data_IF_607588935668
#
_entry.id   IF_607588935668
#
_cell.length_a   1.000
_cell.length_b   1.000
_cell.length_c   1.000
_cell.angle_alpha   90.00
_cell.angle_beta   90.00
_cell.angle_gamma   90.00
#
_symmetry.space_group_name_H-M   'P 1'
#
loop_
_entity.id
_entity.type
_entity.pdbx_description
1 polymer ?
#
# COMPACT_ATOMS: atom_id res chain seq x y z
N UNK A 1 -27.01 31.95 -8.87
CA UNK A 1 -28.01 30.66 -10.02
C UNK A 1 -27.24 29.22 -10.18
N UNK A 2 -26.48 29.22 -11.03
CA UNK A 2 -25.46 28.44 -11.04
C UNK A 2 -24.88 27.73 -10.27
N UNK A 3 -24.21 28.54 -9.11
CA UNK A 3 -23.79 28.15 -8.27
C UNK A 3 -24.44 27.60 -7.09
N UNK A 4 -25.89 28.22 -6.81
CA UNK A 4 -26.78 27.71 -6.08
C UNK A 4 -27.60 26.28 -6.32
N UNK A 5 -27.59 26.22 -7.51
CA UNK A 5 -27.74 24.92 -8.17
C UNK A 5 -26.69 23.85 -7.90
N UNK A 6 -25.56 24.46 -7.85
CA UNK A 6 -24.59 23.66 -8.13
C UNK A 6 -24.46 23.12 -5.65
N UNK A 7 -24.32 23.96 -5.41
CA UNK A 7 -24.85 23.85 -4.02
C UNK A 7 -26.14 22.94 -3.71
N UNK A 8 -27.03 23.20 -4.12
CA UNK A 8 -28.28 22.41 -3.74
C UNK A 8 -28.11 21.03 -4.10
N UNK A 9 -27.33 20.76 -5.12
CA UNK A 9 -27.30 19.22 -6.00
C UNK A 9 -26.45 18.30 -4.95
N UNK A 10 -25.09 19.28 -4.42
CA UNK A 10 -24.21 19.09 -3.29
C UNK A 10 -25.25 18.33 -2.11
N UNK A 11 -25.95 19.28 -1.65
CA UNK A 11 -26.90 19.25 -0.36
C UNK A 11 -27.67 17.82 -0.55
N UNK A 12 -28.37 17.78 -1.67
CA UNK A 12 -29.03 16.60 -1.98
C UNK A 12 -28.38 14.99 -2.16
N UNK A 13 -27.10 15.01 -2.60
CA UNK A 13 -26.26 13.73 -3.22
C UNK A 13 -26.07 13.69 -1.62
N UNK A 14 -25.65 14.39 -0.45
CA UNK A 14 -25.23 14.35 0.72
C UNK A 14 -26.33 13.83 1.74
N UNK A 15 -27.40 14.48 1.16
CA UNK A 15 -28.91 13.59 1.83
C UNK A 15 -28.93 12.41 1.66
N UNK A 16 -28.68 11.79 0.42
CA UNK A 16 -28.94 10.39 -0.11
C UNK A 16 -27.73 9.87 0.65
N UNK A 17 -26.77 10.25 0.64
CA UNK A 17 -25.67 9.20 1.23
C UNK A 17 -26.28 9.04 2.87
N UNK A 18 -27.07 10.32 3.62
CA UNK A 18 -27.19 10.33 5.19
C UNK A 18 -28.33 9.39 5.11
N UNK A 19 -29.36 8.89 3.97
CA UNK A 19 -30.25 8.16 4.65
C UNK A 19 -29.79 7.24 3.90
N UNK A 20 -28.85 6.39 2.91
CA UNK A 20 -28.15 4.86 2.99
C UNK A 20 -27.97 4.67 4.41
N UNK A 21 -26.27 5.35 5.41
CA UNK A 21 -26.16 5.17 6.21
C UNK A 21 -26.82 5.36 7.23
N UNK A 22 -28.40 5.87 7.14
CA UNK A 22 -29.11 5.98 8.32
C UNK A 22 -29.66 4.72 9.93
N UNK A 23 -29.92 3.92 8.85
CA UNK A 23 -29.80 2.25 9.57
C UNK A 23 -28.94 2.06 10.38
N UNK A 24 -27.68 2.37 10.87
CA UNK A 24 -26.57 2.53 11.48
C UNK A 24 -27.11 2.89 13.05
N UNK A 25 -27.55 3.90 13.15
CA UNK A 25 -27.92 4.49 14.13
C UNK A 25 -28.64 4.61 14.32
N UNK A 26 -29.34 3.51 15.33
CA UNK A 26 -30.83 3.81 15.68
C UNK A 26 -31.79 4.57 16.08
N UNK A 27 -30.80 5.50 17.24
CA UNK A 27 -31.51 6.57 18.07
C UNK A 27 -31.40 7.77 16.93
N UNK A 28 -32.47 8.51 16.63
CA UNK A 28 -32.57 9.81 16.58
C UNK A 28 -31.48 10.67 16.74
N UNK A 29 -31.31 10.95 18.28
CA UNK A 29 -30.18 12.05 18.70
C UNK A 29 -28.64 11.27 17.50
N UNK A 30 -28.51 10.26 17.76
CA UNK A 30 -27.21 9.61 16.89
C UNK A 30 -27.30 9.73 15.64
N UNK A 31 -28.38 9.64 14.88
CA UNK A 31 -28.84 9.82 13.55
C UNK A 31 -27.73 11.74 13.22
N UNK A 32 -28.61 12.74 14.14
CA UNK A 32 -28.48 13.73 14.06
C UNK A 32 -27.09 14.72 14.15
N UNK A 33 -26.61 13.79 15.41
CA UNK A 33 -24.83 13.91 15.44
C UNK A 33 -24.22 13.51 14.61
N UNK A 34 -24.42 12.64 13.92
CA UNK A 34 -23.50 11.73 12.96
C UNK A 34 -23.59 12.78 11.68
N UNK A 35 -24.78 13.31 11.22
CA UNK A 35 -24.76 14.20 10.08
C UNK A 35 -24.03 15.48 10.36
N UNK A 36 -23.99 15.71 11.50
CA UNK A 36 -23.53 17.22 12.22
C UNK A 36 -21.75 16.79 11.93
N UNK A 37 -21.42 15.79 12.38
CA UNK A 37 -20.14 15.17 12.50
C UNK A 37 -19.64 15.09 10.90
N UNK A 38 -20.57 14.30 10.26
CA UNK A 38 -20.12 14.27 8.74
C UNK A 38 -19.85 15.76 7.72
N UNK A 39 -20.74 16.60 8.05
CA UNK A 39 -20.74 17.57 7.56
C UNK A 39 -19.86 18.83 7.85
N UNK A 40 -19.54 18.80 9.26
CA UNK A 40 -18.35 19.69 10.00
C UNK A 40 -16.97 18.72 9.04
N UNK A 41 -16.70 17.83 9.18
CA UNK A 41 -15.65 17.01 7.95
C UNK A 41 -15.54 17.40 7.21
N UNK A 42 -16.64 17.70 6.04
CA UNK A 42 -16.66 18.56 4.75
C UNK A 42 -17.07 19.71 4.64
N UNK A 43 -16.84 20.36 6.06
CA UNK A 43 -16.64 21.73 6.19
C UNK A 43 -15.73 22.56 6.21
N UNK A 44 -15.25 23.93 6.42
CA UNK A 44 -14.13 24.94 6.00
C UNK A 44 -13.82 25.17 7.62
N UNK A 45 -14.05 23.97 8.78
CA UNK A 45 -13.73 23.67 9.73
C UNK A 45 -11.80 23.96 9.66
N UNK A 46 -11.20 24.61 10.57
CA UNK A 46 -10.13 24.28 10.34
C UNK A 46 -9.20 23.74 11.34
N UNK A 47 -9.91 22.66 12.13
CA UNK A 47 -8.97 21.31 12.33
C UNK A 47 -10.25 20.41 13.30
N UNK A 48 -10.18 19.47 12.02
CA UNK A 48 -11.58 18.48 12.43
C UNK A 48 -11.81 17.59 14.02
N UNK A 49 -11.60 18.63 15.29
CA UNK A 49 -11.45 17.72 16.40
C UNK A 49 -13.27 18.19 16.65
N UNK A 50 -13.26 17.25 17.77
CA UNK A 50 -14.84 17.33 18.30
C UNK A 50 -15.24 18.96 19.17
N UNK A 51 -14.53 20.25 19.05
CA UNK A 51 -14.55 21.05 19.24
C UNK A 51 -15.24 21.80 18.12
N UNK A 52 -14.31 22.00 17.17
CA UNK A 52 -14.35 23.04 16.26
C UNK A 52 -15.38 22.57 15.27
N UNK A 53 -15.76 21.20 15.50
CA UNK A 53 -17.05 20.29 14.43
C UNK A 53 -17.84 20.61 14.95
N UNK A 54 -18.28 20.94 16.59
CA UNK A 54 -19.10 20.87 17.13
C UNK A 54 -19.68 22.68 17.56
N UNK A 55 -18.90 23.30 17.28
CA UNK A 55 -18.96 24.86 17.11
C UNK A 55 -19.58 25.24 15.85
N UNK A 56 -19.02 24.68 14.36
CA UNK A 56 -19.93 24.49 13.30
C UNK A 56 -20.79 24.07 13.17
N UNK A 57 -21.23 22.90 14.03
CA UNK A 57 -22.64 22.44 13.81
C UNK A 57 -23.60 23.30 14.73
N UNK A 58 -23.09 24.49 15.06
CA UNK A 58 -24.13 25.36 15.96
C UNK A 58 -23.88 25.00 17.33
N UNK A 59 -23.24 23.75 18.40
CA UNK A 59 -23.86 23.46 19.38
C UNK A 59 -23.10 24.18 20.37
N UNK A 60 -23.38 24.59 21.64
CA UNK A 60 -23.02 24.82 22.90
C UNK A 60 -21.91 24.00 22.93
N UNK A 61 -21.21 23.06 22.64
CA UNK A 61 -20.14 22.23 23.06
C UNK A 61 -19.38 20.95 22.54
N UNK A 62 -18.55 20.46 22.56
CA UNK A 62 -18.31 18.90 22.07
C UNK A 62 -18.79 17.70 22.49
N UNK A 63 -19.63 17.79 23.64
CA UNK A 63 -20.11 16.58 24.36
C UNK A 63 -20.93 16.02 23.61
N UNK A 64 -21.62 16.61 22.48
CA UNK A 64 -22.43 15.31 21.67
C UNK A 64 -21.67 14.74 20.73
N UNK A 65 -20.64 15.01 19.97
CA UNK A 65 -20.23 14.70 19.20
C UNK A 65 -18.74 13.21 19.65
N UNK A 66 -18.15 14.02 20.85
CA UNK A 66 -17.48 13.17 21.83
C UNK A 66 -18.64 12.17 22.34
N UNK A 67 -19.94 11.68 22.60
CA UNK A 67 -20.36 10.66 22.91
C UNK A 67 -20.88 9.90 22.02
N UNK A 68 -21.00 10.85 20.23
CA UNK A 68 -21.22 10.11 18.81
C UNK A 68 -20.16 8.89 19.19
N UNK A 69 -18.52 9.60 18.98
CA UNK A 69 -17.06 8.63 18.74
C UNK A 69 -17.40 7.24 20.10
N UNK A 70 -17.46 7.96 21.33
CA UNK A 70 -17.02 7.73 22.54
C UNK A 70 -17.77 6.95 23.04
N UNK A 71 -19.12 6.58 23.07
CA UNK A 71 -20.16 5.72 23.87
C UNK A 71 -21.50 5.47 23.38
N UNK A 72 -22.00 6.20 22.28
CA UNK A 72 -23.05 5.59 21.72
C UNK A 72 -22.83 3.98 21.28
N UNK A 73 -24.23 3.85 20.90
CA UNK A 73 -24.45 2.08 20.60
C UNK A 73 -24.62 2.48 18.67
N UNK A 74 -23.52 2.02 18.40
CA UNK A 74 -23.41 1.90 16.72
C UNK A 74 -21.95 1.25 16.29
N UNK A 75 -22.26 0.29 15.41
CA UNK A 75 -21.07 -0.57 14.55
C UNK A 75 -20.55 0.60 13.43
N UNK A 76 -19.22 0.90 13.59
CA UNK A 76 -18.47 0.83 12.50
C UNK A 76 -17.61 0.25 11.77
N UNK A 77 -17.93 -0.90 11.69
CA UNK A 77 -17.41 -1.89 10.69
C UNK A 77 -18.95 -2.15 9.42
N UNK A 78 -19.74 -2.24 10.38
CA UNK A 78 -21.15 -2.04 9.19
C UNK A 78 -20.84 -1.05 8.44
N UNK A 79 -21.21 0.47 9.04
CA UNK A 79 -20.92 1.70 8.52
C UNK A 79 -19.40 1.34 7.32
N UNK A 80 -18.47 1.09 7.40
CA UNK A 80 -17.29 0.97 6.53
C UNK A 80 -18.31 0.08 5.38
N UNK A 81 -18.99 -1.39 5.74
CA UNK A 81 -19.76 -2.05 4.59
C UNK A 81 -20.60 -1.49 3.71
N UNK A 82 -21.08 -0.33 4.62
CA UNK A 82 -22.00 0.52 3.49
C UNK A 82 -20.88 1.30 2.92
N UNK A 83 -19.83 2.12 2.96
CA UNK A 83 -18.70 2.49 2.48
C UNK A 83 -18.43 1.96 1.58
N UNK A 84 -18.45 0.50 1.84
CA UNK A 84 -17.71 -0.17 0.18
C UNK A 84 -18.74 -0.52 -0.42
N UNK A 85 -19.85 -0.50 -0.22
CA UNK A 85 -21.42 -0.40 -1.63
C UNK A 85 -21.23 0.99 -2.32
N UNK A 86 -21.35 2.07 -1.43
CA UNK A 86 -21.05 3.70 -1.76
C UNK A 86 -19.74 4.12 -3.03
N UNK A 87 -18.99 2.89 -2.77
CA UNK A 87 -17.48 3.26 -3.59
C UNK A 87 -17.84 2.10 -4.64
N UNK A 88 -18.67 1.01 -4.49
CA UNK A 88 -18.93 0.20 -5.65
C UNK A 88 -18.97 0.83 -6.62
N UNK A 89 -21.09 1.17 -5.89
CA UNK A 89 -22.03 2.17 -6.87
C UNK A 89 -21.46 3.58 -7.44
N UNK A 90 -20.23 4.22 -7.19
CA UNK A 90 -20.08 5.28 -7.43
C UNK A 90 -18.93 5.48 -8.70
N UNK A 91 -17.76 4.50 -7.64
CA UNK A 91 -16.58 4.25 -8.31
C UNK A 91 -16.02 3.14 -8.99
N UNK A 92 -17.35 2.03 -9.06
CA UNK A 92 -16.78 0.72 -9.72
C UNK A 92 -16.63 0.70 -10.81
N UNK A 93 -15.68 0.41 -11.68
CA UNK A 93 -15.35 -0.19 -13.05
C UNK A 93 -14.76 -1.43 -13.40
N UNK A 94 -14.82 -2.34 -14.12
CA UNK A 94 -13.72 -3.27 -14.44
C UNK A 94 -12.33 -3.30 -14.33
N UNK A 95 -11.90 -2.18 -14.36
CA UNK A 95 -10.37 -2.37 -14.02
C UNK A 95 -10.19 -2.13 -12.39
N UNK A 96 -11.36 -2.22 -11.77
CA UNK A 96 -10.87 -2.13 -9.94
C UNK A 96 -9.45 -2.56 -9.91
N UNK A 97 -8.76 -1.77 -9.34
CA UNK A 97 -7.23 -1.98 -8.62
C UNK A 97 -7.82 -2.05 -7.02
N UNK A 98 -7.80 -2.98 -6.00
CA UNK A 98 -7.54 -2.75 -4.35
C UNK A 98 -5.96 -2.14 -4.01
N UNK A 99 -5.85 -1.36 -3.27
CA UNK A 99 -4.52 -1.15 -2.57
C UNK A 99 -4.57 -1.13 -1.23
N UNK A 100 -3.48 -2.09 -0.80
CA UNK A 100 -2.79 -1.67 0.53
C UNK A 100 -1.20 -1.50 1.10
N UNK A 101 -1.96 -0.27 1.95
CA UNK A 101 -0.74 0.43 2.74
C UNK A 101 -0.93 0.31 3.98
N UNK A 102 -0.29 1.32 4.43
CA UNK A 102 0.00 2.05 6.07
C UNK A 102 0.05 3.25 6.31
N UNK A 103 -0.62 4.17 6.83
CA UNK A 103 -0.20 5.52 7.73
C UNK A 103 -0.16 5.45 9.03
N UNK A 104 0.62 6.47 9.91
CA UNK A 104 1.17 7.04 10.72
C UNK A 104 0.18 8.02 11.23
N UNK A 105 -0.18 8.28 12.30
CA UNK A 105 -0.89 9.11 13.08
C UNK A 105 0.04 9.87 14.39
N UNK A 106 0.25 10.84 14.34
CA UNK A 106 1.29 11.41 15.32
C UNK A 106 0.23 11.52 16.30
N UNK A 107 1.16 11.17 17.44
CA UNK A 107 -0.12 11.19 19.51
C UNK A 107 1.38 11.82 20.35
N UNK A 108 0.91 12.18 20.73
CA UNK A 108 1.41 12.55 22.61
C UNK A 108 1.09 11.53 23.71
N UNK A 109 2.00 11.18 24.58
CA UNK A 109 1.83 10.36 25.18
C UNK A 109 1.96 8.63 24.74
N UNK A 110 1.35 7.62 25.68
CA UNK A 110 1.21 6.49 25.76
C UNK A 110 -0.39 5.68 25.81
N UNK A 111 -1.34 6.39 26.11
CA UNK A 111 -2.61 6.41 26.44
C UNK A 111 -3.56 6.16 25.61
N UNK A 112 -3.46 6.37 24.40
CA UNK A 112 -3.64 6.08 23.10
C UNK A 112 -3.92 4.84 22.42
N UNK A 113 -5.14 4.09 22.37
CA UNK A 113 -5.09 2.81 21.36
C UNK A 113 -3.44 2.56 20.75
N UNK A 114 -3.40 1.57 20.90
CA UNK A 114 -2.17 0.93 19.60
C UNK A 114 -0.46 2.15 19.42
N UNK A 115 -0.66 3.48 20.51
CA UNK A 115 0.18 4.01 20.27
C UNK A 115 1.63 3.69 20.88
N UNK A 116 2.97 3.85 20.31
CA UNK A 116 4.16 3.62 20.46
C UNK A 116 4.98 4.35 19.33
N UNK A 117 6.05 4.42 20.00
CA UNK A 117 7.45 4.73 19.06
C UNK A 117 7.94 3.68 17.94
N UNK A 118 7.23 4.20 17.19
CA UNK A 118 7.64 3.28 15.52
C UNK A 118 7.68 4.08 14.11
N UNK A 119 8.26 3.03 13.32
CA UNK A 119 8.55 4.11 12.16
C UNK A 119 7.08 4.34 11.52
N UNK A 120 7.40 5.28 11.29
CA UNK A 120 5.99 6.32 10.44
C UNK A 120 6.56 6.66 9.09
N UNK A 121 5.99 5.75 7.89
CA UNK A 121 6.33 6.12 6.55
C UNK A 121 6.19 7.29 6.66
N UNK A 122 5.04 8.37 7.04
CA UNK A 122 5.04 9.64 6.86
C UNK A 122 5.95 10.62 7.61
N UNK A 123 6.61 10.30 8.36
CA UNK A 123 7.49 11.29 9.29
C UNK A 123 8.99 10.70 8.69
N UNK A 124 9.19 9.53 8.42
CA UNK A 124 10.79 9.40 7.51
C UNK A 124 11.41 8.80 9.25
N UNK A 125 10.64 8.87 10.51
CA UNK A 125 11.56 8.81 11.66
C UNK A 125 10.96 7.77 12.41
N UNK A 126 11.25 7.28 13.74
CA UNK A 126 10.57 6.53 14.86
C UNK A 126 9.88 7.83 15.65
N UNK A 127 8.87 7.88 15.25
CA UNK A 127 7.66 8.48 16.67
C UNK A 127 6.58 7.65 16.61
N UNK A 128 6.32 8.46 18.14
CA UNK A 128 5.12 8.23 18.72
C UNK A 128 3.57 8.40 18.18
N UNK A 129 3.63 7.30 17.48
CA UNK A 129 2.03 7.15 16.57
C UNK A 129 1.60 5.79 16.88
N UNK A 130 -0.08 6.11 16.38
CA UNK A 130 -0.86 4.86 16.33
C UNK A 130 -0.56 4.74 14.59
N UNK A 131 -0.39 3.73 13.82
CA UNK A 131 -0.50 2.93 12.20
C UNK A 131 -1.50 2.21 12.11
N UNK A 132 -2.07 2.94 11.07
CA UNK A 132 -3.51 2.13 10.60
C UNK A 132 -3.39 1.49 9.15
N UNK A 133 -3.47 0.15 8.93
CA UNK A 133 -3.47 -0.52 7.72
C UNK A 133 -4.69 -0.24 6.88
N UNK A 134 -4.54 0.41 5.67
CA UNK A 134 -5.74 0.87 5.18
C UNK A 134 -5.77 0.23 3.67
N UNK A 135 -7.16 0.04 3.12
CA UNK A 135 -7.20 -0.47 1.76
C UNK A 135 -7.76 0.43 0.81
N UNK A 136 -7.39 1.13 -0.20
CA UNK A 136 -8.23 2.13 -1.01
C UNK A 136 -8.61 1.11 -2.28
N UNK A 137 -9.64 1.57 -3.26
CA UNK A 137 -10.03 0.80 -4.29
C UNK A 137 -9.64 2.20 -5.26
N UNK A 138 -9.54 1.98 -6.07
CA UNK A 138 -8.69 2.80 -7.43
C UNK A 138 -9.17 2.31 -8.79
N UNK A 139 -9.97 2.81 -9.76
CA UNK A 139 -10.69 2.68 -10.99
C UNK A 139 -10.34 3.98 -11.81
N UNK A 140 -10.98 3.75 -13.36
CA UNK A 140 -10.48 5.21 -14.27
C UNK A 140 -11.69 5.63 -13.84
N UNK A 141 -12.51 5.82 -12.69
CA UNK A 141 -13.66 6.00 -12.39
C UNK A 141 -13.31 7.18 -10.87
N UNK A 142 -12.17 7.15 -10.01
CA UNK A 142 -11.53 7.13 -9.42
C UNK A 142 -10.89 6.99 -8.00
N UNK A 143 -10.72 6.89 -7.23
CA UNK A 143 -10.22 6.33 -5.33
C UNK A 143 -10.95 6.61 -4.65
N UNK A 144 -10.96 6.04 -3.73
CA UNK A 144 -11.51 5.62 -2.20
C UNK A 144 -10.63 5.08 -1.08
N UNK A 145 -10.50 5.77 0.02
CA UNK A 145 -10.05 4.50 1.34
C UNK A 145 -11.89 3.30 1.78
N UNK A 146 -11.70 2.48 1.69
CA UNK A 146 -12.59 1.68 1.57
C UNK A 146 -12.57 0.22 2.86
N UNK A 147 -11.48 0.34 3.37
CA UNK A 147 -11.34 -0.14 4.78
C UNK A 147 -10.02 -0.01 5.37
N UNK A 148 -9.85 -0.47 7.19
CA UNK A 148 -9.32 0.08 8.08
C UNK A 148 -8.88 -0.69 8.83
N UNK A 149 -7.73 -1.04 9.97
CA UNK A 149 -7.48 -2.01 10.62
C UNK A 149 -6.55 -0.85 11.43
N UNK A 150 -6.79 -1.26 13.21
CA UNK A 150 -5.62 -0.63 13.61
C UNK A 150 -4.42 -1.62 14.44
N UNK A 151 -3.56 -1.16 13.69
CA UNK A 151 -2.10 -1.92 14.08
C UNK A 151 -1.75 -1.98 15.80
N UNK A 152 -2.04 -2.79 16.45
CA UNK A 152 -1.60 -3.11 17.64
C UNK A 152 -0.52 -3.74 18.04
N UNK A 153 0.95 -3.03 18.99
CA UNK A 153 1.72 -3.43 18.84
C UNK A 153 1.74 -4.67 20.12
N UNK A 154 2.82 -5.65 20.32
CA UNK A 154 2.51 -6.90 21.11
C UNK A 154 3.05 -5.82 22.58
N UNK A 155 3.65 -4.53 22.81
CA UNK A 155 3.49 -3.81 23.95
C UNK A 155 2.79 -3.39 24.07
N UNK A 156 1.33 -3.43 23.64
CA UNK A 156 -0.31 -3.30 24.07
C UNK A 156 -0.91 -4.46 23.98
N UNK A 157 -1.46 -5.45 22.95
CA UNK A 157 -1.81 -6.69 23.50
C UNK A 157 -0.96 -7.76 24.81
N UNK A 158 0.29 -7.51 25.38
CA UNK A 158 1.04 -7.76 26.38
C UNK A 158 0.50 -7.30 27.95
N UNK A 159 -0.57 -6.22 27.90
CA UNK A 159 -0.61 -5.54 28.35
C UNK A 159 -2.01 -5.51 28.66
N UNK A 160 -2.52 -6.62 29.44
CA UNK A 160 -4.52 -6.50 29.56
C UNK A 160 -4.95 -5.27 30.02
N UNK A 161 -4.41 -4.50 31.08
CA UNK A 161 -5.06 -3.62 31.83
C UNK A 161 -4.95 -2.58 31.04
N UNK A 162 -4.17 -1.97 30.64
CA UNK A 162 -3.68 -0.92 29.57
C UNK A 162 -4.53 -1.36 27.95
N UNK A 163 -4.81 -2.43 28.14
CA UNK A 163 -6.03 -2.77 26.51
C UNK A 163 -7.56 -2.31 27.52
N UNK A 164 -7.81 -2.78 28.58
CA UNK A 164 -8.83 -3.16 29.09
C UNK A 164 -9.18 -1.33 29.10
N UNK A 165 -8.60 -0.75 29.65
CA UNK A 165 -8.39 1.24 30.01
C UNK A 165 -8.58 1.94 28.56
N UNK A 166 -8.37 1.35 27.22
CA UNK A 166 -8.29 1.75 26.67
C UNK A 166 -9.22 1.55 25.50
N UNK A 167 -10.36 0.17 26.02
CA UNK A 167 -11.49 -0.74 25.81
C UNK A 167 -11.21 -1.42 24.35
N UNK A 168 -9.65 -1.32 23.95
CA UNK A 168 -9.57 -2.70 22.60
C UNK A 168 -9.89 -3.96 23.72
N UNK A 169 -11.00 -5.00 22.81
CA UNK A 169 -11.22 -6.28 23.04
C UNK A 169 -10.57 -7.23 23.42
N UNK A 170 -10.60 -8.08 24.54
CA UNK A 170 -10.30 -9.16 25.49
C UNK A 170 -9.29 -10.03 24.41
N UNK A 171 -10.41 -10.90 23.07
CA UNK A 171 -10.30 -11.56 22.00
C UNK A 171 -8.88 -10.82 20.71
N UNK A 172 -8.91 -9.10 21.14
CA UNK A 172 -7.82 -8.75 20.09
C UNK A 172 -6.52 -9.10 20.27
N UNK A 173 -5.81 -10.29 19.91
CA UNK A 173 -4.83 -10.28 20.31
C UNK A 173 -3.37 -9.67 19.38
N UNK A 174 -2.45 -9.78 18.98
CA UNK A 174 -1.14 -9.76 18.34
C UNK A 174 -1.56 -9.90 16.70
N UNK A 175 -1.49 -9.10 16.20
CA UNK A 175 -1.73 -9.44 14.67
C UNK A 175 -0.07 -8.58 13.79
N UNK A 176 0.08 -9.32 13.03
CA UNK A 176 1.09 -8.38 12.06
C UNK A 176 0.26 -7.53 10.90
N UNK A 177 0.89 -6.27 10.44
CA UNK A 177 0.68 -5.61 8.88
C UNK A 177 -0.05 -6.93 8.05
N UNK A 178 0.73 -7.74 7.47
CA UNK A 178 0.42 -8.89 6.78
C UNK A 178 -0.73 -9.33 7.19
N UNK A 179 -1.39 -9.70 8.45
CA UNK A 179 -2.25 -10.43 8.89
C UNK A 179 -3.53 -9.46 8.89
N UNK A 180 -3.25 -8.26 9.08
CA UNK A 180 -4.57 -6.99 8.79
C UNK A 180 -4.57 -6.91 7.64
N UNK A 181 -3.90 -6.80 6.42
CA UNK A 181 -3.99 -6.69 5.12
C UNK A 181 -4.46 -8.15 5.03
N UNK A 182 -4.32 -8.94 4.69
CA UNK A 182 -4.97 -10.61 4.83
C UNK A 182 -6.86 -10.55 4.91
N UNK A 183 -6.93 -9.66 6.34
CA UNK A 183 -8.40 -9.18 6.63
C UNK A 183 -8.71 -8.32 5.87
N UNK A 184 -8.02 -7.11 5.58
CA UNK A 184 -8.69 -6.18 4.73
C UNK A 184 -8.71 -6.52 3.44
N UNK A 185 -8.04 -7.48 2.63
CA UNK A 185 -8.53 -8.04 1.01
C UNK A 185 -9.56 -9.08 1.33
N UNK A 186 -9.53 -10.19 2.77
CA UNK A 186 -10.68 -10.95 2.44
C UNK A 186 -12.65 -10.51 2.42
N UNK A 187 -12.63 -8.81 3.42
CA UNK A 187 -13.27 -8.26 3.48
C UNK A 187 -14.21 -7.58 2.17
N UNK A 188 -13.03 -6.96 1.72
CA UNK A 188 -12.72 -6.53 0.09
C UNK A 188 -13.32 -7.33 -0.74
N UNK A 189 -13.06 -8.64 -1.15
CA UNK A 189 -13.38 -9.37 -1.70
C UNK A 189 -14.73 -10.00 -1.86
N UNK A 190 -15.08 -10.16 -0.42
CA UNK A 190 -16.29 -10.09 -0.20
C UNK A 190 -17.26 -9.42 -0.17
N UNK A 191 -17.26 -7.99 -0.66
CA UNK A 191 -17.78 -6.54 -0.59
C UNK A 191 -18.21 -6.58 -2.03
N UNK A 192 -19.04 -5.44 -2.51
CA UNK A 192 -19.42 -5.26 -4.12
C UNK A 192 -18.55 -4.66 -4.98
N UNK A 193 -17.58 -4.19 -4.05
CA UNK A 193 -16.26 -3.89 -5.02
C UNK A 193 -16.07 -4.42 -6.16
N UNK A 194 -15.93 -3.95 -7.29
CA UNK A 194 -15.34 -5.05 -8.62
C UNK A 194 -14.10 -4.43 -8.49
N UNK A 195 -13.37 -5.71 -7.72
CA UNK A 195 -11.58 -5.85 -7.72
C UNK A 195 -11.71 -6.84 -8.56
N UNK A 196 -10.41 -6.42 -9.93
CA UNK A 196 -9.71 -7.47 -11.19
C UNK A 196 -8.41 -7.74 -10.82
N UNK A 197 -7.70 -6.59 -9.82
CA UNK A 197 -6.38 -6.49 -9.41
C UNK A 197 -6.20 -6.34 -7.41
N UNK A 198 -5.14 -6.60 -7.49
CA UNK A 198 -4.39 -6.34 -6.12
C UNK A 198 -3.43 -5.43 -6.16
N UNK A 199 -2.73 -4.49 -5.53
CA UNK A 199 -1.24 -4.52 -5.29
C UNK A 199 -1.34 -3.32 -4.02
N UNK A 200 0.09 -3.54 -3.56
CA UNK A 200 0.50 -3.57 -2.54
C UNK A 200 2.40 -2.98 -2.29
N UNK A 201 2.64 -2.37 -1.03
CA UNK A 201 4.77 -2.07 -1.30
C UNK A 201 5.30 -3.44 -1.04
N UNK A 202 6.47 -2.98 -0.80
CA UNK A 202 7.56 -4.23 -0.64
C UNK A 202 7.46 -4.89 0.80
N UNK A 203 6.86 -4.28 1.92
CA UNK A 203 6.24 -4.85 3.11
C UNK A 203 5.38 -6.07 3.11
N UNK A 204 3.96 -5.68 1.85
CA UNK A 204 3.61 -6.70 1.92
C UNK A 204 3.34 -7.65 0.90
N UNK A 205 4.21 -7.45 -0.49
CA UNK A 205 4.68 -8.02 -1.21
C UNK A 205 5.40 -9.07 -1.20
N UNK A 206 6.35 -8.82 0.19
CA UNK A 206 7.69 -9.75 0.29
C UNK A 206 6.66 -11.16 0.80
N UNK A 207 5.44 -11.07 1.30
CA UNK A 207 5.16 -11.98 2.48
C UNK A 207 4.76 -12.76 1.39
N UNK A 208 4.91 -14.08 1.76
CA UNK A 208 4.61 -15.31 0.66
C UNK A 208 2.70 -15.95 0.85
N UNK A 209 2.48 -15.44 2.31
CA UNK A 209 1.04 -15.95 2.61
C UNK A 209 -0.08 -14.83 1.74
N UNK A 210 0.61 -13.76 1.49
CA UNK A 210 -0.43 -12.98 1.27
C UNK A 210 -0.80 -12.87 -0.37
N UNK A 211 0.48 -12.89 -0.86
CA UNK A 211 0.58 -13.69 -2.38
C UNK A 211 -0.48 -14.83 -2.54
N UNK A 212 0.11 -15.85 -1.70
CA UNK A 212 -0.71 -16.99 -1.83
C UNK A 212 -2.26 -17.33 -1.20
N UNK A 213 -2.58 -15.93 -0.91
CA UNK A 213 -4.11 -16.01 -0.61
C UNK A 213 -4.85 -15.49 -2.06
N UNK A 214 -3.76 -14.10 -2.67
CA UNK A 214 -4.20 -13.91 -3.98
C UNK A 214 -4.33 -14.74 -4.92
N UNK A 215 -3.73 -15.75 -4.98
CA UNK A 215 -3.35 -17.07 -5.52
C UNK A 215 -4.37 -18.10 -5.99
N UNK A 216 -4.89 -18.22 -4.41
CA UNK A 216 -6.35 -19.05 -3.85
C UNK A 216 -7.73 -18.36 -4.51
N UNK A 217 -7.38 -16.96 -4.19
CA UNK A 217 -8.70 -15.74 -4.85
C UNK A 217 -8.99 -16.15 -6.11
N UNK A 218 -8.08 -16.62 -6.94
CA UNK A 218 -7.82 -15.91 -8.39
C UNK A 218 -7.89 -14.25 -8.65
N UNK A 219 -7.23 -14.16 -8.08
CA UNK A 219 -7.56 -12.35 -7.99
C UNK A 219 -6.10 -11.91 -8.93
N UNK A 220 -5.76 -10.89 -10.05
CA UNK A 220 -4.56 -10.83 -10.15
C UNK A 220 -3.73 -9.79 -9.39
N UNK A 221 -2.23 -9.99 -9.03
CA UNK A 221 -1.30 -8.89 -8.50
C UNK A 221 -0.43 -8.55 -9.14
N UNK A 222 -0.08 -7.25 -8.66
CA UNK A 222 1.27 -6.52 -9.22
C UNK A 222 1.52 -5.89 -7.70
N UNK A 223 2.70 -6.61 -6.72
CA UNK A 223 3.20 -6.22 -6.00
C UNK A 223 4.41 -5.87 -5.82
N UNK A 224 4.97 -4.71 -5.12
CA UNK A 224 6.39 -4.45 -4.79
C UNK A 224 6.70 -5.20 -3.92
N UNK A 225 8.37 -5.72 -4.56
CA UNK A 225 9.10 -6.78 -3.48
C UNK A 225 10.25 -5.90 -3.25
N UNK A 226 11.13 -6.64 -2.06
CA UNK A 226 13.01 -5.77 -2.22
C UNK A 226 13.23 -6.66 -2.63
N UNK A 227 14.79 -6.15 -3.26
CA UNK A 227 15.72 -6.87 -4.36
C UNK A 227 16.18 -8.02 -3.76
N UNK A 228 16.26 -8.06 -2.48
CA UNK A 228 16.73 -9.38 -1.76
C UNK A 228 15.20 -10.53 -2.15
N UNK A 229 14.14 -10.46 -2.25
CA UNK A 229 13.00 -11.27 -2.70
C UNK A 229 13.51 -12.31 -3.69
N UNK A 230 13.80 -13.69 -2.66
CA UNK A 230 13.94 -14.99 -3.18
C UNK A 230 12.59 -15.16 -4.16
N UNK A 231 12.78 -15.41 -5.47
CA UNK A 231 12.42 -16.20 -6.73
C UNK A 231 12.27 -18.10 -6.28
N UNK A 232 11.71 -19.08 -5.81
CA UNK A 232 12.06 -20.04 -6.04
C UNK A 232 11.24 -20.99 -6.89
N UNK A 233 11.78 -22.06 -7.52
CA UNK A 233 11.49 -23.17 -8.88
C UNK A 233 12.37 -23.94 -8.57
N UNK A 234 11.55 -25.44 -8.98
CA UNK A 234 12.45 -26.66 -9.31
C UNK A 234 13.56 -26.70 -9.68
N UNK A 235 14.10 -25.55 -10.68
CA UNK A 235 15.02 -25.61 -11.15
C UNK A 235 16.41 -24.93 -10.30
N UNK A 236 15.79 -24.01 -9.18
CA UNK A 236 16.69 -23.20 -8.12
C UNK A 236 15.94 -22.16 -7.04
N UNK A 237 16.92 -20.99 -6.79
CA UNK A 237 16.41 -20.09 -6.09
C UNK A 237 17.33 -19.23 -6.20
N UNK A 238 16.71 -18.23 -6.78
CA UNK A 238 17.80 -16.92 -7.68
C UNK A 238 16.93 -15.61 -6.38
N UNK A 239 17.50 -14.57 -6.43
CA UNK A 239 17.32 -13.06 -5.91
C UNK A 239 16.72 -12.36 -7.08
N UNK A 240 15.39 -11.57 -7.44
CA UNK A 240 14.98 -10.89 -8.14
C UNK A 240 15.33 -9.85 -8.64
N UNK A 241 17.18 -9.28 -8.20
CA UNK A 241 18.04 -8.41 -8.73
C UNK A 241 18.70 -9.18 -9.34
N UNK A 242 19.29 -10.40 -9.29
CA UNK A 242 19.82 -11.08 -9.91
C UNK A 242 19.06 -11.56 -11.45
N UNK A 243 18.03 -11.72 -11.06
CA UNK A 243 17.04 -12.47 -12.66
C UNK A 243 17.20 -10.97 -13.27
N UNK A 244 16.99 -9.85 -13.29
CA UNK A 244 16.56 -8.65 -13.91
C UNK A 244 18.45 -7.96 -14.32
N UNK A 245 19.29 -8.00 -13.90
CA UNK A 245 20.86 -7.89 -14.04
C UNK A 245 21.06 -9.17 -15.33
N UNK A 246 20.20 -10.11 -15.69
CA UNK A 246 20.81 -10.71 -16.72
C UNK A 246 19.68 -10.32 -17.81
N UNK A 247 18.96 -8.99 -17.23
CA UNK A 247 17.83 -8.82 -18.60
C UNK A 247 18.75 -8.48 -19.94
N UNK A 248 18.45 -8.93 -21.14
CA UNK A 248 19.12 -8.28 -22.31
C UNK A 248 18.60 -6.27 -22.52
N UNK A 249 19.26 -5.84 -23.20
CA UNK A 249 19.44 -4.29 -22.88
C UNK A 249 18.14 -3.81 -23.46
N UNK A 250 17.17 -4.80 -24.73
CA UNK A 250 16.40 -4.68 -25.54
C UNK A 250 14.77 -5.42 -24.62
N UNK A 251 14.79 -5.83 -23.76
CA UNK A 251 13.99 -5.95 -22.97
C UNK A 251 13.52 -4.95 -21.90
N UNK A 252 13.98 -3.76 -21.83
CA UNK A 252 13.88 -2.78 -21.07
C UNK A 252 13.09 -1.92 -22.26
N UNK A 253 11.56 -1.51 -22.13
CA UNK A 253 11.16 -0.22 -22.51
C UNK A 253 10.36 0.24 -21.51
N UNK A 254 10.21 1.99 -22.31
CA UNK A 254 9.84 2.95 -21.61
C UNK A 254 8.42 2.79 -21.69
N UNK A 255 7.51 2.40 -20.61
CA UNK A 255 6.47 2.30 -20.54
C UNK A 255 5.66 3.62 -19.62
N UNK A 256 4.56 4.09 -19.39
CA UNK A 256 3.98 5.30 -18.43
C UNK A 256 3.13 3.99 -17.22
N UNK A 257 3.37 4.49 -16.37
CA UNK A 257 2.42 3.79 -15.21
C UNK A 257 1.43 4.98 -14.86
N UNK A 258 0.56 5.58 -15.81
CA UNK A 258 -0.52 6.38 -15.52
C UNK A 258 0.11 7.77 -15.29
N UNK A 259 -0.86 8.78 -15.27
CA UNK A 259 -0.57 9.88 -14.91
C UNK A 259 -0.35 10.26 -13.51
N UNK A 260 0.56 11.35 -13.16
CA UNK A 260 0.88 12.06 -11.93
C UNK A 260 0.45 13.24 -12.17
N UNK A 261 0.48 13.95 -10.93
CA UNK A 261 0.66 15.89 -11.59
C UNK A 261 1.46 16.53 -12.25
N UNK A 262 2.17 16.26 -12.63
CA UNK A 262 3.50 16.50 -13.84
C UNK A 262 3.23 16.14 -15.32
N UNK A 263 2.01 15.06 -15.07
CA UNK A 263 2.01 14.12 -16.33
C UNK A 263 2.11 12.97 -16.34
N UNK A 264 2.09 12.00 -17.43
CA UNK A 264 2.53 10.61 -17.53
C UNK A 264 3.68 10.71 -16.41
N UNK A 265 3.20 9.70 -16.03
CA UNK A 265 4.84 8.92 -15.10
C UNK A 265 5.57 7.82 -16.14
N UNK A 266 6.73 8.14 -16.86
CA UNK A 266 6.95 7.64 -17.61
C UNK A 266 8.68 6.88 -16.84
N UNK A 267 8.49 5.59 -17.38
CA UNK A 267 9.65 4.64 -16.54
C UNK A 267 10.42 3.54 -17.39
N UNK A 268 11.68 3.18 -17.47
CA UNK A 268 12.24 2.12 -18.08
C UNK A 268 11.80 1.35 -17.40
N UNK A 269 10.82 -0.01 -17.79
CA UNK A 269 10.56 -1.18 -17.44
C UNK A 269 11.00 -2.32 -17.98
N UNK A 270 11.31 -3.49 -16.90
CA UNK A 270 11.44 -5.00 -17.96
C UNK A 270 10.49 -5.88 -17.27
N UNK A 271 10.33 -7.13 -18.06
CA UNK A 271 9.34 -7.84 -17.67
C UNK A 271 9.75 -9.19 -18.30
N UNK A 272 9.82 -10.53 -17.38
CA UNK A 272 9.58 -11.41 -17.62
C UNK A 272 8.75 -12.52 -17.40
N UNK A 273 8.20 -13.25 -18.03
CA UNK A 273 7.36 -14.65 -17.37
C UNK A 273 8.23 -15.64 -16.38
N UNK A 274 7.84 -15.87 -15.10
CA UNK A 274 8.37 -17.23 -14.87
C UNK A 274 7.50 -18.30 -15.10
N UNK A 275 8.17 -19.39 -15.18
CA UNK A 275 7.66 -20.63 -15.51
C UNK A 275 6.67 -21.22 -14.56
N UNK A 276 5.31 -21.86 -15.13
CA UNK A 276 4.40 -22.28 -14.54
C UNK A 276 4.64 -23.50 -13.47
N UNK A 277 3.78 -23.37 -12.31
CA UNK A 277 4.19 -24.35 -10.92
C UNK A 277 3.65 -25.62 -11.40
N UNK A 278 3.55 -26.79 -12.15
CA UNK A 278 3.37 -27.67 -12.37
C UNK A 278 2.48 -28.95 -11.27
N UNK A 279 2.96 -28.01 -9.98
CA UNK A 279 2.26 -28.96 -8.57
C UNK A 279 1.11 -27.98 -8.42
N UNK A 280 0.63 -26.66 -8.49
CA UNK A 280 -0.15 -25.75 -8.46
C UNK A 280 -1.00 -25.17 -9.02
N UNK A 281 -0.46 -25.19 -10.50
CA UNK A 281 -1.26 -24.38 -11.58
C UNK A 281 -1.76 -25.38 -12.24
N UNK A 282 -2.90 -25.34 -12.85
CA UNK A 282 -4.02 -25.95 -13.49
C UNK A 282 -3.32 -26.45 -14.89
N UNK A 283 -3.36 -27.30 -15.57
CA UNK A 283 -3.30 -27.40 -17.26
C UNK A 283 -4.35 -27.30 -17.63
N UNK A 284 -4.74 -26.47 -18.71
CA UNK A 284 -3.75 -25.23 -18.95
C UNK A 284 -4.24 -24.34 -17.79
N UNK A 285 -2.92 -23.69 -17.55
CA UNK A 285 -2.73 -22.41 -16.41
C UNK A 285 -3.94 -21.45 -17.25
N UNK A 286 -4.60 -20.73 -16.04
CA UNK A 286 -5.55 -19.88 -16.19
C UNK A 286 -4.55 -18.61 -15.92
N UNK A 287 -3.77 -18.39 -15.53
CA UNK A 287 -2.75 -17.04 -14.81
C UNK A 287 -1.50 -17.28 -15.04
N UNK A 288 -0.57 -16.44 -15.56
CA UNK A 288 1.10 -16.69 -15.60
C UNK A 288 1.58 -15.88 -14.25
N UNK A 289 2.48 -16.51 -13.77
CA UNK A 289 3.23 -15.32 -12.63
C UNK A 289 4.53 -14.76 -13.47
N UNK A 290 4.96 -13.41 -13.10
CA UNK A 290 5.87 -12.43 -13.96
C UNK A 290 7.18 -11.83 -12.51
N UNK A 291 7.85 -11.68 -12.83
CA UNK A 291 8.72 -10.02 -12.35
C UNK A 291 8.79 -9.00 -13.14
N UNK A 292 9.13 -8.42 -12.49
CA UNK A 292 8.68 -6.80 -13.13
C UNK A 292 9.89 -6.19 -12.12
N UNK A 293 10.61 -5.10 -13.16
CA UNK A 293 11.45 -4.16 -12.77
C UNK A 293 11.06 -2.68 -13.49
N UNK A 294 11.21 -1.85 -12.61
CA UNK A 294 11.14 -0.44 -13.02
C UNK A 294 12.72 0.45 -12.55
N UNK A 295 12.85 0.81 -13.75
CA UNK A 295 13.92 2.13 -13.01
C UNK A 295 13.91 3.48 -13.40
N UNK A 296 14.36 4.33 -13.13
CA UNK A 296 14.19 6.10 -13.30
C UNK A 296 14.95 6.23 -14.65
N UNK A 297 14.59 7.19 -15.39
CA UNK A 297 15.25 7.58 -16.59
C UNK A 297 16.34 8.73 -16.29
N UNK A 298 16.37 8.95 -15.10
CA UNK A 298 17.55 9.96 -14.68
C UNK A 298 18.28 9.19 -13.60
N UNK A 299 18.26 8.28 -12.87
CA UNK A 299 18.75 7.43 -12.28
C UNK A 299 18.43 5.86 -12.47
N UNK A 300 19.27 5.22 -13.59
CA UNK A 300 18.53 3.77 -13.77
C UNK A 300 19.36 2.92 -12.82
N UNK A 301 20.23 3.17 -11.68
CA UNK A 301 20.50 2.30 -10.64
C UNK A 301 19.36 2.41 -9.72
N UNK A 302 18.86 3.05 -9.75
CA UNK A 302 17.23 2.67 -8.81
C UNK A 302 16.19 2.06 -9.01
N UNK A 303 16.79 1.05 -8.98
CA UNK A 303 15.48 -0.25 -9.54
C UNK A 303 14.74 -0.46 -8.70
N UNK A 304 13.15 -0.35 -8.77
CA UNK A 304 12.11 -1.00 -8.06
C UNK A 304 11.52 -2.59 -8.55
N UNK A 305 11.34 -3.27 -7.84
CA UNK A 305 11.29 -4.55 -8.11
C UNK A 305 10.01 -4.92 -7.83
N UNK A 306 8.80 -5.92 -8.37
CA UNK A 306 8.08 -6.10 -9.19
C UNK A 306 7.62 -7.94 -8.94
N UNK A 307 6.44 -8.55 -7.87
CA UNK A 307 5.85 -9.83 -8.75
C UNK A 307 4.51 -9.61 -8.80
N UNK A 308 4.23 -10.56 -10.27
CA UNK A 308 2.63 -10.25 -10.59
C UNK A 308 2.53 -11.58 -10.77
N UNK A 309 1.01 -12.01 -10.61
CA UNK A 309 0.33 -12.84 -11.31
C UNK A 309 -1.32 -12.42 -11.79
N UNK A 310 -1.02 -13.32 -13.33
CA UNK A 310 -2.13 -12.31 -14.09
C UNK A 310 -2.87 -13.32 -14.90
N UNK A 311 -3.76 -13.17 -15.28
CA UNK A 311 -4.76 -13.71 -16.39
C UNK A 311 -3.95 -14.15 -17.22
N UNK A 312 -4.11 -15.29 -18.26
CA UNK A 312 -3.20 -15.36 -19.27
C UNK A 312 -3.60 -14.78 -20.58
N UNK A 313 -3.12 -13.91 -21.32
CA UNK A 313 -2.84 -12.74 -21.93
C UNK A 313 -2.76 -11.37 -21.90
N UNK A 314 -2.58 -11.22 -20.40
CA UNK A 314 -2.47 -10.00 -20.05
C UNK A 314 -1.03 -9.07 -20.27
N UNK A 315 -0.97 -8.22 -20.86
CA UNK A 315 -0.06 -7.55 -21.76
C UNK A 315 1.28 -6.60 -20.02
N UNK A 316 2.22 -6.57 -20.76
CA UNK A 316 3.25 -5.87 -19.73
C UNK A 316 2.55 -4.40 -19.62
N UNK A 317 2.24 -3.66 -20.35
CA UNK A 317 1.45 -2.09 -20.07
C UNK A 317 0.44 -2.30 -19.00
N UNK A 318 -0.24 -3.64 -19.38
CA UNK A 318 -1.60 -3.54 -18.00
C UNK A 318 -0.74 -3.76 -16.66
N UNK A 319 -0.15 -4.73 -16.65
CA UNK A 319 1.16 -4.90 -15.51
C UNK A 319 1.23 -3.72 -15.12
N UNK A 320 2.19 -2.95 -15.53
CA UNK A 320 2.97 -1.47 -15.34
C UNK A 320 1.59 -0.47 -14.76
N UNK A 321 0.35 -0.22 -16.02
CA UNK A 321 -0.75 0.33 -15.07
C UNK A 321 -1.23 0.30 -13.77
N UNK A 322 -1.02 -1.49 -13.42
CA UNK A 322 -1.52 -2.07 -12.23
C UNK A 322 -0.26 -1.57 -10.87
N UNK A 323 1.01 -1.51 -11.22
CA UNK A 323 1.84 -1.21 -10.49
C UNK A 323 1.66 0.28 -10.29
N UNK A 324 1.57 0.85 -11.64
CA UNK A 324 1.33 2.83 -10.91
C UNK A 324 -0.43 3.29 -10.01
N UNK A 325 -0.68 2.31 -10.48
CA UNK A 325 -1.71 2.63 -9.43
C UNK A 325 -2.08 2.30 -7.97
N UNK A 326 -0.52 1.92 -7.57
CA UNK A 326 -0.38 2.14 -5.85
C UNK A 326 -0.53 3.20 -5.41
N UNK A 327 -0.14 4.41 -6.63
CA UNK A 327 -0.08 5.88 -5.69
C UNK A 327 -1.30 6.43 -5.36
N UNK A 328 -2.26 5.91 -5.81
CA UNK A 328 -4.14 6.03 -5.47
C UNK A 328 -4.22 5.63 -4.27
N UNK A 329 -3.94 5.45 -3.27
CA UNK A 329 -3.84 5.21 -1.78
C UNK A 329 -2.84 6.51 -1.26
N UNK A 330 -1.96 6.97 -1.73
CA UNK A 330 -0.88 8.29 -1.13
C UNK A 330 -1.91 9.05 -1.28
N UNK A 331 -2.71 9.12 -2.30
CA UNK A 331 -3.48 10.45 -2.82
C UNK A 331 -4.69 10.69 -1.59
N UNK A 332 -5.38 9.03 -1.63
CA UNK A 332 -6.58 9.25 -0.47
C UNK A 332 -6.17 9.33 0.47
N UNK A 333 -4.87 9.10 1.28
CA UNK A 333 -4.45 9.62 2.38
C UNK A 333 -3.94 11.17 2.45
N UNK A 334 -3.37 11.75 1.21
CA UNK A 334 -3.37 12.79 1.29
C UNK A 334 -4.91 14.03 1.36
N UNK A 335 -6.00 13.69 0.97
CA UNK A 335 -7.06 14.26 0.57
C UNK A 335 -8.00 13.93 1.90
N UNK A 336 -7.94 12.27 1.93
CA UNK A 336 -8.46 12.51 3.89
C UNK A 336 -8.09 12.95 5.03
N UNK A 337 -6.62 12.57 5.21
CA UNK A 337 -6.16 13.85 6.27
C UNK A 337 -6.71 15.29 5.67
N UNK A 338 -5.97 15.88 4.77
CA UNK A 338 -6.17 17.53 4.25
C UNK A 338 -7.62 17.83 3.84
N UNK A 339 -8.32 17.12 4.08
CA UNK A 339 -9.74 17.34 3.79
C UNK A 339 -10.78 17.41 4.42
N UNK A 340 -10.93 15.74 5.24
CA UNK A 340 -11.75 14.85 6.22
C UNK A 340 -10.93 14.87 7.14
N UNK A 341 -9.94 15.57 7.97
CA UNK A 341 -9.45 15.12 8.69
C UNK A 341 -9.02 13.76 9.58
N UNK A 342 -8.67 13.06 8.69
CA UNK A 342 -8.85 11.84 9.12
C UNK A 342 -7.33 11.45 10.33
N UNK A 343 -6.39 12.44 10.21
CA UNK A 343 -5.45 12.32 11.27
C UNK A 343 -5.34 13.27 12.90
N UNK A 344 -6.65 14.43 12.27
CA UNK A 344 -6.90 15.43 13.24
C UNK A 344 -7.92 15.18 14.65
N UNK A 345 -7.97 13.90 14.82
CA UNK A 345 -8.62 13.81 15.96
C UNK A 345 -8.26 13.65 17.15
N UNK A 346 -8.85 13.58 18.21
CA UNK A 346 -8.22 13.79 19.47
C UNK A 346 -8.96 12.35 20.41
N UNK A 347 -9.55 11.07 19.73
CA UNK A 347 -9.99 9.86 20.31
C UNK A 347 -8.83 9.39 20.78
N UNK A 348 -8.77 8.78 21.85
CA UNK A 348 -7.88 7.73 22.71
C UNK A 348 -8.25 6.20 22.66
N UNK A 349 -9.25 5.62 22.56
CA UNK A 349 -9.97 4.59 23.00
C UNK A 349 -10.31 4.26 21.24
N UNK A 350 -10.17 2.54 21.39
CA UNK A 350 -9.91 1.89 20.34
C UNK A 350 -11.17 1.59 19.34
N UNK A 351 -12.82 1.77 20.29
CA UNK A 351 -13.98 2.01 19.42
C UNK A 351 -14.11 3.31 18.75
N UNK A 352 -13.56 4.94 19.57
CA UNK A 352 -13.24 6.02 19.06
C UNK A 352 -12.61 6.09 17.66
N UNK A 353 -11.47 5.51 18.16
CA UNK A 353 -10.47 5.50 16.72
C UNK A 353 -11.56 4.87 15.46
N UNK A 354 -11.47 3.63 15.13
CA UNK A 354 -12.55 3.19 14.29
C UNK A 354 -13.83 3.66 13.51
N UNK A 355 -14.49 4.45 15.04
CA UNK A 355 -15.78 5.55 14.38
C UNK A 355 -15.32 6.45 14.11
N UNK A 356 -14.26 7.35 14.25
CA UNK A 356 -13.62 8.45 13.90
C UNK A 356 -13.11 8.55 11.98
N UNK A 357 -12.47 7.19 12.14
CA UNK A 357 -11.39 7.04 11.00
C UNK A 357 -12.88 6.49 9.84
N UNK A 358 -13.94 5.40 10.44
CA UNK A 358 -14.96 5.48 9.26
C UNK A 358 -15.54 6.79 8.78
N UNK A 359 -16.27 7.19 9.72
CA UNK A 359 -16.53 8.46 9.52
C UNK A 359 -15.92 9.86 8.51
N UNK A 360 -14.11 10.02 8.50
CA UNK A 360 -13.42 10.34 8.10
C UNK A 360 -13.80 9.82 6.26
N UNK A 361 -13.40 8.51 5.95
CA UNK A 361 -13.86 7.44 4.86
C UNK A 361 -15.02 7.87 4.44
N UNK A 362 -16.08 7.86 4.94
CA UNK A 362 -17.68 8.06 4.47
C UNK A 362 -17.09 9.49 3.69
N UNK A 363 -16.72 10.73 4.68
CA UNK A 363 -16.59 11.80 4.18
C UNK A 363 -15.93 12.21 2.90
N UNK A 364 -14.61 11.03 2.63
CA UNK A 364 -14.11 11.16 1.57
C UNK A 364 -14.28 10.65 0.66
N UNK A 365 -15.13 8.74 0.51
CA UNK A 365 -15.77 8.36 -0.62
C UNK A 365 -16.77 9.59 -1.05
N UNK A 366 -17.82 10.00 -0.62
CA UNK A 366 -18.42 11.11 -0.92
C UNK A 366 -18.14 12.26 -2.01
N UNK A 367 -16.73 12.86 -1.72
CA UNK A 367 -15.97 13.84 -1.95
C UNK A 367 -15.38 13.31 -3.40
N UNK A 368 -14.61 11.86 -3.08
CA UNK A 368 -14.77 11.06 -4.59
C UNK A 368 -15.51 10.75 -5.59
N UNK A 369 -16.64 10.72 -5.03
CA UNK A 369 -18.01 10.60 -5.86
C UNK A 369 -17.84 11.79 -6.61
N UNK A 370 -18.21 12.98 -5.86
CA UNK A 370 -18.56 14.19 -6.38
C UNK A 370 -17.79 14.70 -7.37
N UNK A 371 -16.64 14.69 -6.99
CA UNK A 371 -15.49 14.54 -7.99
C UNK A 371 -15.44 14.05 -9.17
N UNK A 372 -15.08 12.82 -9.28
CA UNK A 372 -15.92 12.16 -11.02
C UNK A 372 -17.24 12.69 -11.14
N UNK A 373 -18.39 12.73 -10.47
CA UNK A 373 -19.81 13.03 -11.26
C UNK A 373 -19.25 14.34 -11.99
N UNK A 374 -18.74 15.25 -11.14
CA UNK A 374 -18.38 16.27 -11.56
C UNK A 374 -17.41 16.32 -13.11
N UNK A 375 -16.45 15.55 -13.14
CA UNK A 375 -15.79 15.74 -14.55
C UNK A 375 -16.41 14.54 -15.52
N UNK A 376 -17.81 13.82 -15.14
CA UNK A 376 -17.86 13.21 -16.22
C UNK A 376 -19.32 14.38 -16.43
N UNK A 377 -19.51 15.13 -16.00
CA UNK A 377 -20.90 16.70 -16.53
C UNK A 377 -19.84 17.16 -17.49
N UNK A 378 -18.54 17.63 -16.91
CA UNK A 378 -17.95 19.01 -17.62
C UNK A 378 -17.18 18.22 -19.41
N UNK A 379 -16.97 16.92 -18.74
CA UNK A 379 -16.79 16.18 -20.24
C UNK A 379 -18.27 16.01 -21.09
N UNK A 380 -19.49 15.59 -20.71
CA UNK A 380 -20.81 16.06 -21.28
C UNK A 380 -21.19 17.30 -21.92
N UNK A 381 -20.88 18.56 -21.15
CA UNK A 381 -21.20 19.68 -21.48
C UNK A 381 -19.93 20.73 -22.68
N UNK A 382 -18.82 18.94 -22.45
CA UNK A 382 -17.94 19.93 -23.73
C UNK A 382 -18.12 18.91 -24.63
N UNK A 383 -18.98 18.62 -25.80
CA UNK A 383 -18.88 17.63 -27.06
C UNK A 383 -17.90 18.24 -27.32
N UNK A 384 -16.77 16.99 -27.48
CA UNK A 384 -15.03 17.60 -27.97
C UNK A 384 -15.87 17.62 -29.51
N UNK A 385 -15.19 17.89 -30.62
CA UNK A 385 -15.01 18.13 -31.87
C UNK A 385 -14.50 16.54 -32.35
N UNK A 386 -15.21 15.69 -33.29
CA UNK A 386 -14.85 14.60 -33.74
C UNK A 386 -13.24 14.76 -34.91
N UNK A 387 -11.92 14.57 -33.82
CA UNK A 387 -11.08 14.53 -34.91
C UNK A 387 -10.36 13.28 -35.39
N UNK A 388 -10.11 13.06 -37.05
CA UNK A 388 -10.35 12.19 -37.47
C UNK A 388 -9.08 11.14 -37.32
N UNK A 389 -9.54 9.87 -36.74
CA UNK A 389 -8.64 8.44 -36.79
C UNK A 389 -7.14 8.46 -37.61
N UNK A 390 -6.18 8.53 -36.65
CA UNK A 390 -4.90 8.26 -37.92
C UNK A 390 -4.52 6.48 -37.26
N UNK A 391 -4.12 5.91 -38.49
CA UNK A 391 -4.36 4.12 -38.57
C UNK A 391 -2.40 4.18 -38.07
N UNK A 392 -2.32 3.27 -36.74
CA UNK A 392 -0.68 3.02 -36.56
C UNK A 392 -0.82 1.12 -36.13
N UNK A 393 0.08 0.86 -36.37
CA UNK A 393 -0.20 -0.57 -36.97
C UNK A 393 0.10 -1.28 -35.36
N UNK A 394 -0.12 -2.87 -35.57
CA UNK A 394 -0.30 -4.03 -34.93
C UNK A 394 1.33 -4.31 -34.92
N UNK A 395 1.88 -4.76 -33.84
CA UNK A 395 3.56 -5.53 -33.79
C UNK A 395 3.34 -6.59 -32.77
N UNK A 396 3.60 -7.56 -33.45
CA UNK A 396 3.59 -8.80 -32.12
C UNK A 396 4.76 -9.44 -31.89
N UNK A 397 5.25 -9.79 -30.80
CA UNK A 397 6.32 -10.28 -30.38
C UNK A 397 6.34 -10.38 -29.20
N UNK A 398 6.06 -11.69 -28.75
CA UNK A 398 6.67 -12.16 -27.55
C UNK A 398 7.75 -13.20 -27.94
N UNK A 399 9.09 -13.28 -26.79
CA UNK A 399 9.85 -14.35 -26.92
C UNK A 399 9.43 -15.55 -26.06
N UNK A 400 9.91 -16.38 -26.86
CA UNK A 400 9.83 -17.43 -26.16
C UNK A 400 11.20 -18.67 -26.16
N UNK A 401 11.51 -18.81 -25.14
CA UNK A 401 12.77 -19.74 -25.15
C UNK A 401 12.69 -21.34 -25.69
N UNK A 402 13.75 -21.25 -26.86
CA UNK A 402 14.50 -22.48 -27.04
C UNK A 402 15.35 -23.18 -27.20
N UNK A 403 15.69 -24.35 -26.09
CA UNK A 403 16.93 -24.72 -25.79
C UNK A 403 16.92 -25.76 -26.82
N UNK A 404 18.55 -25.40 -27.19
CA UNK A 404 19.32 -26.65 -28.28
C UNK A 404 19.56 -27.48 -27.47
N UNK A 405 19.14 -28.88 -28.29
CA UNK A 405 20.07 -30.09 -27.66
C UNK A 405 21.61 -30.11 -27.86
N UNK A 406 22.58 -31.05 -27.77
CA UNK A 406 23.99 -30.76 -27.89
C UNK A 406 24.14 -31.58 -29.36
N UNK A 407 25.38 -31.20 -30.24
CA UNK A 407 26.03 -32.12 -31.38
C UNK A 407 27.58 -31.77 -31.55
N UNK A 408 28.19 -33.27 -30.69
CA UNK A 408 28.91 -33.35 -31.26
C UNK A 408 30.17 -32.54 -32.51
N UNK A 409 31.44 -32.72 -32.07
CA UNK A 409 32.70 -31.82 -32.58
C UNK A 409 33.05 -32.27 -34.29
N UNK A 410 33.61 -31.16 -34.90
CA UNK A 410 34.13 -31.66 -36.23
C UNK A 410 35.34 -30.73 -35.85
N UNK A 411 36.63 -31.34 -36.51
CA UNK A 411 37.88 -30.88 -36.36
C UNK A 411 38.71 -29.94 -37.38
N UNK A 412 39.30 -29.18 -37.30
CA UNK A 412 39.84 -28.40 -38.47
C UNK A 412 41.89 -28.21 -38.43
N UNK A 413 42.27 -28.43 -38.72
CA UNK A 413 43.84 -28.31 -38.74
C UNK A 413 44.19 -26.85 -38.52
N UNK A 414 45.40 -26.51 -37.87
CA UNK A 414 46.27 -25.57 -38.30
C UNK A 414 47.93 -25.78 -38.91
N UNK A 415 48.54 -25.28 -39.58
CA UNK A 415 49.91 -25.89 -39.87
C UNK A 415 50.76 -25.31 -38.84
N UNK A 416 51.82 -26.21 -38.80
CA UNK A 416 53.63 -25.48 -38.11
C UNK A 416 54.40 -24.93 -38.50
N UNK A 417 55.35 -24.11 -38.32
CA UNK A 417 56.13 -24.92 -36.90
C UNK A 417 56.80 -23.93 -36.27
N UNK A 418 57.78 -23.28 -35.58
CA UNK A 418 58.87 -24.20 -34.85
C UNK A 418 59.54 -23.85 -33.61
N UNK A 419 60.23 -24.69 -32.58
CA UNK A 419 61.34 -24.96 -31.85
C UNK A 419 61.13 -23.69 -30.67
N UNK A 420 62.11 -24.02 -29.91
CA UNK A 420 62.22 -25.49 -28.96
C UNK A 420 62.26 -25.41 -27.66
N UNK A 421 63.32 -26.21 -26.65
CA UNK A 421 63.67 -26.52 -25.19
C UNK A 421 63.79 -24.91 -24.30
N UNK A 422 63.24 -25.38 -22.98
CA UNK A 422 63.66 -26.06 -22.21
C UNK A 422 62.81 -26.12 -20.99
N UNK A 423 62.44 -26.85 -19.73
CA UNK A 423 63.09 -27.74 -18.78
C UNK A 423 61.92 -28.22 -18.05
N UNK A 424 62.57 -29.45 -17.17
CA UNK A 424 61.47 -29.89 -15.72
C UNK A 424 62.68 -29.46 -14.84
N UNK A 425 62.47 -29.82 -13.67
CA UNK A 425 61.71 -31.00 -12.64
C UNK A 425 60.80 -31.26 -11.80
N UNK A 426 60.29 -31.98 -10.83
CA UNK A 426 60.05 -32.44 -9.75
C UNK A 426 60.52 -33.02 -8.93
N UNK A 427 59.81 -33.27 -7.50
CA UNK A 427 58.70 -33.85 -7.14
C UNK A 427 58.59 -33.08 -5.43
N UNK A 428 57.31 -33.42 -5.31
CA UNK A 428 56.71 -34.23 -3.93
C UNK A 428 57.26 -33.34 -2.20
N UNK A 429 56.24 -33.79 -1.14
CA UNK A 429 55.08 -33.97 -1.18
C UNK A 429 54.52 -33.51 0.38
N UNK A 430 53.08 -32.89 0.52
CA UNK A 430 52.14 -33.53 2.00
C UNK A 430 52.82 -32.53 3.30
N UNK A 431 51.91 -32.28 4.22
CA UNK A 431 50.88 -32.69 4.96
C UNK A 431 50.42 -31.71 5.82
N UNK A 432 49.73 -32.49 6.87
CA UNK A 432 48.18 -32.36 6.92
C UNK A 432 48.35 -30.99 8.86
N UNK A 433 47.28 -30.35 9.00
CA UNK A 433 46.60 -30.26 10.67
C UNK A 433 45.31 -29.59 10.79
N UNK A 434 44.90 -30.03 11.86
CA UNK A 434 43.71 -29.63 12.35
C UNK A 434 42.90 -28.33 12.43
N UNK A 435 41.40 -27.86 12.63
CA UNK A 435 41.23 -26.32 13.55
C UNK A 435 41.15 -26.93 14.88
N UNK A 436 40.40 -25.96 15.93
CA UNK A 436 39.49 -26.30 16.92
C UNK A 436 38.45 -25.36 17.12
N UNK A 437 37.47 -25.99 17.91
CA UNK A 437 35.98 -25.81 17.76
C UNK A 437 35.97 -24.46 19.29
N UNK A 438 34.78 -23.50 19.01
CA UNK A 438 34.35 -21.99 20.21
C UNK A 438 33.75 -22.24 21.77
N UNK A 439 34.39 -21.92 22.30
CA UNK A 439 34.02 -21.48 23.76
C UNK A 439 32.99 -20.51 23.56
N UNK A 440 31.64 -21.01 24.87
CA UNK A 440 31.00 -20.27 25.53
C UNK A 440 31.00 -18.92 26.59
N UNK A 441 30.80 -18.03 26.62
CA UNK A 441 31.28 -17.61 28.53
C UNK A 441 29.49 -17.16 28.92
N UNK A 442 29.60 -17.42 30.33
CA UNK A 442 28.85 -17.32 31.46
C UNK A 442 28.54 -15.95 32.11
N UNK A 443 27.18 -16.15 32.79
CA UNK A 443 26.39 -14.91 33.62
C UNK A 443 27.61 -14.47 34.77
N UNK A 444 27.10 -13.20 34.90
CA UNK A 444 26.79 -11.96 36.33
C UNK A 444 28.24 -11.87 37.36
N UNK A 445 28.15 -10.51 37.13
CA UNK A 445 28.28 -9.98 38.65
C UNK A 445 28.48 -8.56 38.68
N UNK A 446 27.42 -7.39 39.49
CA UNK A 446 26.91 -5.95 39.60
C UNK A 446 27.48 -5.14 39.43
N UNK A 447 27.13 -4.00 39.42
CA UNK A 447 27.47 -2.41 39.37
C UNK A 447 26.65 -1.79 40.29
N UNK A 448 27.16 -0.72 41.20
CA UNK A 448 26.92 -0.13 42.28
C UNK A 448 26.25 1.41 42.04
N UNK A 449 24.86 1.56 42.82
CA UNK A 449 24.55 2.77 42.56
C UNK A 449 25.53 4.28 42.93
N UNK A 450 24.91 5.35 41.74
CA UNK A 450 25.12 7.10 41.99
C UNK A 450 23.69 7.14 41.71
N UNK A 451 23.67 8.76 42.20
CA UNK A 451 22.32 9.55 42.28
C UNK A 451 22.84 10.54 41.01
N UNK A 452 21.77 11.21 40.93
CA UNK A 452 21.93 12.39 39.67
C UNK A 452 22.42 13.52 39.92
N UNK A 453 23.77 13.88 39.05
CA UNK A 453 23.80 15.74 38.88
C UNK A 453 23.16 16.17 38.41
N UNK A 454 22.47 17.25 38.16
CA UNK A 454 21.55 18.22 37.45
C UNK A 454 22.90 19.22 36.57
N UNK A 455 22.58 19.40 35.64
CA UNK A 455 23.43 20.52 34.91
C UNK A 455 22.78 21.23 33.36
N UNK A 456 23.14 21.99 33.34
CA UNK A 456 22.33 23.36 32.71
C UNK A 456 22.36 23.60 30.98
N UNK A 457 21.08 23.97 30.44
CA UNK A 457 21.01 24.47 29.26
C UNK A 457 21.89 25.38 28.33
N UNK A 458 22.14 25.12 27.48
CA UNK A 458 23.10 26.41 26.43
C UNK A 458 22.70 25.70 25.09
N UNK A 459 22.07 26.61 24.80
CA UNK A 459 21.98 26.15 22.98
C UNK A 459 23.01 25.98 22.22
N UNK A 460 22.75 25.28 21.54
CA UNK A 460 24.09 24.72 20.52
C UNK A 460 23.08 25.19 18.78
N UNK A 461 23.49 25.66 18.11
CA UNK A 461 23.18 26.57 16.64
C UNK A 461 23.30 25.64 15.72
N UNK A 462 22.49 24.53 15.28
CA UNK A 462 23.06 23.62 14.43
C UNK A 462 22.48 24.14 13.14
N UNK A 463 23.39 24.50 12.23
CA UNK A 463 23.29 24.61 10.71
C UNK A 463 22.56 23.82 10.02
N UNK A 464 21.47 24.32 9.31
CA UNK A 464 20.41 23.14 8.22
C UNK A 464 21.66 23.19 7.11
N UNK A 465 21.66 22.06 6.79
CA UNK A 465 21.81 21.25 5.71
C UNK A 465 20.46 20.68 4.62
N UNK A 466 19.63 21.86 4.07
CA UNK A 466 18.87 20.97 3.34
C UNK A 466 19.74 20.20 2.19
N UNK A 467 18.75 18.90 2.30
CA UNK A 467 18.49 17.91 0.89
C UNK A 467 17.57 17.74 0.34
N UNK A 468 16.97 18.36 -0.73
CA UNK A 468 15.43 18.53 -1.01
C UNK A 468 15.07 17.09 -1.80
N UNK A 469 14.17 16.30 -1.49
CA UNK A 469 13.35 15.52 -2.36
C UNK A 469 12.50 16.71 -3.06
N UNK A 470 13.02 16.08 -4.31
CA UNK A 470 12.24 16.35 -5.32
C UNK A 470 11.52 15.52 -6.81
N UNK A 471 10.64 15.39 -7.13
CA UNK A 471 9.98 15.12 -7.68
C UNK A 471 9.76 13.89 -8.78
#
# INVERSE_FOLDING_TARGET
>A
MMADFVTGRWGAELEDLFLRVSGRFGRVEVRRRMRDYVRGLLGPVGRKNSWQLAEYAGHNGPYGLQHLLSRSKWDPDELRDDVQEYVAKRLGAADGVLIVDDTGFLKKGVVSAGVQRQCSGTAGRTENCQIGVFAAYASSRGRALVDRELYLPKSWTNDPDRCRAARIPAERGFATKGELAHTLVLRALASPLPITWVSADSLYGQEWRFRHLLEQAQVGYVLAVPKSQQIKSLFGIWRIDQLIDDAPTDAWQQLSCGNGAKGPRVYDWAAAKLPANIVFDPDPPTHERWVLARRSLKRPDEIAYYLAYAPVGTTVEKLVAVAGSRWAIEECFQAAKGQCGLDEYEVRRYPGWYRHITLAMLAHAFLAAMATAAIERGAAETTQPTWPRSPWLKSGACWQLSTPGPRTAVSAHWPGRAGADTTRPSPAPATTADAPAPETPSRNRPLPHHQPTRLERTPLTSRNGEVPLEY
#
